data_IF_295223619579
#
_entry.id   IF_295223619579
#
_cell.length_a   1.000
_cell.length_b   1.000
_cell.length_c   1.000
_cell.angle_alpha   90.00
_cell.angle_beta   90.00
_cell.angle_gamma   90.00
#
_symmetry.space_group_name_H-M   'P 1'
#
loop_
_entity.id
_entity.type
_entity.pdbx_description
1 polymer ?
#
# COMPACT_ATOMS: atom_id res chain seq x y z
N UNK A 1 5.43 20.61 16.85
CA UNK A 1 5.60 21.52 15.18
C UNK A 1 4.05 20.88 14.78
N UNK A 2 3.49 21.92 14.60
CA UNK A 2 2.47 22.38 13.72
C UNK A 2 2.47 21.20 12.62
N UNK A 3 1.95 20.36 12.03
CA UNK A 3 2.18 19.33 10.85
C UNK A 3 0.84 19.97 10.45
N UNK A 4 0.82 21.19 9.85
CA UNK A 4 -0.29 21.54 8.71
C UNK A 4 -0.32 20.54 7.39
N UNK A 5 0.35 20.13 7.26
CA UNK A 5 0.54 19.07 5.63
C UNK A 5 1.64 17.90 6.03
N UNK A 6 0.89 16.78 5.93
CA UNK A 6 1.50 15.61 6.05
C UNK A 6 1.96 14.31 6.05
N UNK A 7 0.40 13.71 5.17
CA UNK A 7 -0.35 13.08 4.52
C UNK A 7 0.16 12.60 2.95
N UNK A 8 1.41 11.91 2.69
CA UNK A 8 1.21 11.73 1.76
C UNK A 8 -0.12 10.55 1.13
N UNK A 9 -0.34 11.27 0.20
CA UNK A 9 -1.48 9.12 -0.84
C UNK A 9 -0.97 8.74 -1.51
N UNK A 10 -0.80 7.90 -1.56
CA UNK A 10 -0.32 6.80 -2.96
C UNK A 10 -0.90 5.71 -3.20
N UNK A 11 -1.72 6.20 -4.64
CA UNK A 11 -2.47 5.13 -5.07
C UNK A 11 -1.91 4.19 -5.41
N UNK A 12 -2.09 2.77 -5.12
CA UNK A 12 -1.58 1.10 -5.31
C UNK A 12 -2.26 0.85 -6.58
N UNK A 13 -1.98 -0.13 -7.27
CA UNK A 13 -2.98 -0.62 -8.41
C UNK A 13 -2.81 -2.17 -7.74
N UNK A 14 -3.93 -2.46 -7.79
CA UNK A 14 -4.29 -4.14 -7.03
C UNK A 14 -4.37 -5.03 -8.55
N UNK A 15 -4.70 -6.01 -8.45
CA UNK A 15 -5.18 -6.89 -9.63
C UNK A 15 -7.14 -7.14 -9.30
N UNK A 16 -7.43 -7.26 -10.26
CA UNK A 16 -8.91 -7.63 -10.51
C UNK A 16 -9.50 -8.56 -9.30
N UNK A 17 -9.79 -8.49 -8.83
CA UNK A 17 -10.90 -8.82 -7.52
C UNK A 17 -11.74 -9.42 -7.84
N UNK A 18 -12.00 -10.89 -7.54
CA UNK A 18 -12.95 -11.74 -7.81
C UNK A 18 -13.63 -12.21 -6.33
N UNK A 19 -15.23 -12.63 -6.39
CA UNK A 19 -16.07 -13.44 -4.94
C UNK A 19 -14.86 -14.77 -4.98
N UNK A 20 -14.44 -14.66 -3.75
CA UNK A 20 -13.51 -16.13 -2.89
C UNK A 20 -12.32 -16.00 -3.22
N UNK A 21 -11.67 -14.69 -3.10
CA UNK A 21 -10.50 -14.13 -3.32
C UNK A 21 -10.16 -13.67 -1.91
N UNK A 22 -8.98 -14.26 -1.07
CA UNK A 22 -8.31 -13.39 -0.40
C UNK A 22 -8.48 -12.09 -0.70
N UNK A 23 -8.99 -11.01 0.09
CA UNK A 23 -9.01 -9.61 -0.43
C UNK A 23 -7.35 -9.35 0.69
N UNK A 24 -7.43 -9.62 1.99
CA UNK A 24 -6.46 -8.99 2.75
C UNK A 24 -4.43 -9.57 2.25
N UNK A 25 -5.01 -11.15 2.21
CA UNK A 25 -3.43 -11.23 1.30
C UNK A 25 -3.35 -10.14 0.07
N UNK A 26 -4.17 -10.50 -1.12
CA UNK A 26 -4.00 -9.55 -2.34
C UNK A 26 -3.23 -7.96 -2.03
N UNK A 27 -4.33 -7.06 -1.06
CA UNK A 27 -3.92 -5.85 -0.50
C UNK A 27 -2.62 -6.52 -0.35
N UNK A 28 -2.32 -6.86 1.31
CA UNK A 28 -0.69 -6.60 1.44
C UNK A 28 0.06 -7.40 0.69
N UNK A 29 0.50 -8.06 -0.30
CA UNK A 29 1.46 -8.47 -1.24
C UNK A 29 1.08 -7.12 -2.35
N UNK A 30 0.18 -6.09 -2.64
CA UNK A 30 0.10 -5.51 -3.57
C UNK A 30 0.96 -4.67 -3.28
N UNK A 31 1.14 -3.79 -1.46
CA UNK A 31 1.46 -2.75 -0.48
C UNK A 31 2.95 -3.37 -0.17
N UNK A 32 3.58 -4.41 -0.23
CA UNK A 32 5.29 -5.02 0.01
C UNK A 32 5.15 -4.55 -1.45
N UNK A 33 4.79 -5.44 -2.77
CA UNK A 33 5.17 -4.88 -4.29
C UNK A 33 5.59 -3.63 -4.51
N UNK A 34 4.66 -2.84 -4.17
CA UNK A 34 5.04 -1.32 -4.49
C UNK A 34 5.53 -0.47 -4.01
N UNK A 35 5.68 -0.74 -2.47
CA UNK A 35 7.06 -0.13 -1.56
C UNK A 35 8.53 -0.75 -2.60
N UNK A 36 8.77 -2.51 -2.62
CA UNK A 36 10.07 -2.67 -3.54
C UNK A 36 9.99 -1.75 -4.87
N UNK A 37 8.74 -1.73 -5.93
CA UNK A 37 9.56 -0.79 -7.02
C UNK A 37 9.13 0.38 -6.73
N UNK A 38 8.60 1.27 -6.29
CA UNK A 38 8.43 2.37 -5.96
C UNK A 38 9.74 2.78 -4.65
N UNK A 39 10.87 2.59 -4.38
CA UNK A 39 11.24 2.23 -3.39
C UNK A 39 11.13 3.05 -2.10
N UNK A 40 10.20 3.19 -1.60
CA UNK A 40 9.28 3.49 -0.21
C UNK A 40 9.95 2.77 0.66
N UNK A 41 10.11 3.20 2.19
CA UNK A 41 9.72 2.21 3.20
C UNK A 41 8.95 2.24 4.04
N UNK A 42 8.20 0.93 4.11
CA UNK A 42 7.72 1.05 5.62
C UNK A 42 7.96 1.24 6.96
N UNK A 43 7.37 2.21 7.30
CA UNK A 43 7.81 2.48 8.15
C UNK A 43 6.87 1.55 9.50
N UNK A 44 7.18 0.47 9.47
CA UNK A 44 6.73 -0.30 10.67
C UNK A 44 7.43 -0.14 11.90
N UNK A 45 6.89 0.25 12.98
CA UNK A 45 7.28 0.59 14.02
C UNK A 45 5.69 1.06 15.41
#
# INVERSE_FOLDING_TARGET
MERLIGTVSRGVRAPIIREGDDIAEIVVDSVINAAKSEGFALHDR
#
